data_IF_980453085719
#
_entry.id   IF_980453085719
#
_cell.length_a   1.000
_cell.length_b   1.000
_cell.length_c   1.000
_cell.angle_alpha   90.00
_cell.angle_beta   90.00
_cell.angle_gamma   90.00
#
_symmetry.space_group_name_H-M   'P 1'
#
loop_
_entity.id
_entity.type
_entity.pdbx_description
1 polymer ?
#
# COMPACT_ATOMS: atom_id res chain seq x y z
N UNK A 1 46.11 -9.26 13.91
CA UNK A 1 45.08 -8.09 13.34
C UNK A 1 44.13 -9.14 12.34
N UNK A 2 42.78 -9.31 13.19
CA UNK A 2 42.02 -9.72 12.48
C UNK A 2 40.74 -8.42 12.00
N UNK A 3 41.10 -8.46 10.53
CA UNK A 3 40.10 -7.22 10.24
C UNK A 3 38.37 -8.12 10.09
N UNK A 4 38.03 -7.62 11.31
CA UNK A 4 36.22 -7.77 11.36
C UNK A 4 35.68 -7.12 9.91
N UNK A 5 35.66 -7.48 8.99
CA UNK A 5 34.96 -6.89 8.06
C UNK A 5 33.58 -6.71 8.19
N UNK A 6 33.64 -5.01 8.09
CA UNK A 6 32.25 -4.06 8.34
C UNK A 6 31.10 -5.14 7.51
N UNK A 7 30.03 -5.68 7.92
CA UNK A 7 28.68 -6.23 7.79
C UNK A 7 28.34 -5.72 6.63
N UNK A 8 27.69 -5.84 5.25
CA UNK A 8 26.72 -5.27 4.87
C UNK A 8 26.02 -4.28 5.29
N UNK A 9 26.00 -2.94 4.43
CA UNK A 9 25.42 -1.79 4.90
C UNK A 9 23.59 -2.25 4.95
N UNK A 10 23.42 -3.40 4.68
CA UNK A 10 22.07 -3.97 5.00
C UNK A 10 21.43 -4.17 6.15
N UNK A 11 23.33 -4.98 7.01
CA UNK A 11 22.96 -5.53 8.35
C UNK A 11 22.72 -4.86 9.65
N UNK A 12 23.27 -3.15 9.49
CA UNK A 12 23.40 -2.45 10.28
C UNK A 12 21.31 -2.40 10.39
N UNK A 13 20.97 -2.62 11.66
CA UNK A 13 19.86 -2.15 11.57
C UNK A 13 19.36 -0.53 11.56
N UNK A 14 18.11 -0.28 10.63
CA UNK A 14 18.06 0.96 10.14
C UNK A 14 17.83 1.65 11.75
N UNK A 15 18.56 2.68 11.21
CA UNK A 15 18.62 4.09 12.65
C UNK A 15 17.54 4.97 12.16
N UNK A 16 16.18 4.19 13.02
CA UNK A 16 15.22 5.18 13.00
C UNK A 16 14.27 4.52 13.44
N UNK A 17 12.93 4.90 13.98
CA UNK A 17 11.45 4.11 14.31
C UNK A 17 11.31 2.99 12.82
N UNK A 18 11.04 1.67 12.92
CA UNK A 18 10.82 0.91 12.53
C UNK A 18 9.27 0.92 11.61
N UNK A 19 9.21 2.06 11.59
CA UNK A 19 8.25 2.59 10.79
C UNK A 19 7.95 1.38 9.56
N UNK A 20 7.37 0.59 9.26
CA UNK A 20 7.18 -0.42 8.09
C UNK A 20 6.14 -0.07 7.29
N UNK A 21 5.75 -0.25 5.84
CA UNK A 21 4.15 -0.36 5.22
C UNK A 21 4.39 -1.98 4.70
N UNK A 22 3.50 -2.98 4.66
CA UNK A 22 3.23 -3.94 3.69
C UNK A 22 2.76 -4.20 2.82
N UNK A 23 2.45 -4.34 2.10
CA UNK A 23 1.44 -4.72 1.14
C UNK A 23 1.45 -5.77 0.71
N UNK A 24 0.45 -6.73 0.71
CA UNK A 24 -0.28 -7.91 0.52
C UNK A 24 -0.10 -7.82 -1.24
N UNK A 25 -0.21 -9.12 -1.32
CA UNK A 25 -0.62 -10.01 -2.57
C UNK A 25 -1.79 -9.26 -3.10
N UNK A 26 -1.95 -9.25 -4.70
CA UNK A 26 -2.95 -8.70 -5.36
C UNK A 26 -3.77 -7.25 -4.82
N UNK A 27 -3.02 -6.53 -4.54
CA UNK A 27 -3.69 -5.30 -3.92
C UNK A 27 -2.85 -4.26 -4.79
N UNK A 28 -4.19 -3.49 -5.17
CA UNK A 28 -4.26 -2.37 -6.43
C UNK A 28 -4.18 -1.09 -5.94
N UNK A 29 -3.39 0.17 -6.07
CA UNK A 29 -3.04 1.41 -5.40
C UNK A 29 -3.55 2.13 -6.51
N UNK A 30 -4.42 3.14 -6.20
CA UNK A 30 -5.06 4.37 -7.32
C UNK A 30 -3.48 5.38 -7.18
N UNK A 31 -3.51 6.21 -8.55
CA UNK A 31 -2.67 6.83 -8.61
C UNK A 31 -2.56 8.10 -7.70
N UNK A 32 -1.75 8.85 -7.19
CA UNK A 32 -1.42 9.84 -6.63
C UNK A 32 -1.75 9.55 -4.71
N UNK A 33 -2.01 8.12 -4.47
CA UNK A 33 -1.92 7.20 -2.86
C UNK A 33 -0.92 7.94 -2.17
N UNK A 34 -1.03 8.03 -0.90
CA UNK A 34 -0.12 8.24 0.10
C UNK A 34 -0.77 7.34 1.36
N UNK A 35 0.54 6.57 1.67
CA UNK A 35 0.04 5.67 2.52
C UNK A 35 1.44 5.94 3.76
N UNK A 36 0.70 6.01 5.04
CA UNK A 36 1.66 6.73 6.30
C UNK A 36 1.85 5.77 7.19
N UNK A 37 2.41 5.21 7.31
CA UNK A 37 3.03 4.52 8.23
C UNK A 37 3.01 4.44 10.29
N UNK A 38 2.57 4.19 10.92
CA UNK A 38 2.86 4.39 12.09
C UNK A 38 3.64 4.26 12.77
N UNK A 39 4.34 5.29 13.74
CA UNK A 39 5.75 5.92 14.79
C UNK A 39 6.10 4.42 14.73
N UNK A 40 7.00 3.50 14.53
CA UNK A 40 7.10 2.26 15.27
C UNK A 40 6.82 1.33 14.93
N UNK A 41 5.55 1.29 13.64
CA UNK A 41 4.57 0.38 13.55
C UNK A 41 4.30 -0.28 12.38
N UNK A 42 3.30 -0.60 11.72
CA UNK A 42 3.47 -1.32 10.47
C UNK A 42 2.31 -1.08 9.96
N UNK A 43 1.89 -0.52 9.10
CA UNK A 43 0.90 -0.34 8.02
C UNK A 43 0.60 -1.31 6.82
N UNK A 44 -0.17 -1.80 7.07
CA UNK A 44 -0.74 -3.22 6.45
C UNK A 44 -1.99 -3.03 5.49
N UNK A 45 -1.61 -3.35 4.18
CA UNK A 45 -2.51 -3.26 3.21
C UNK A 45 -2.76 -4.75 2.66
N UNK A 46 -4.17 -5.53 3.31
CA UNK A 46 -4.13 -6.62 3.08
C UNK A 46 -4.18 -7.35 2.00
N UNK A 47 -4.21 -8.53 1.45
CA UNK A 47 -4.60 -8.92 -0.17
C UNK A 47 -5.33 -8.85 -0.34
N UNK A 48 -5.33 -8.69 -1.87
CA UNK A 48 -6.62 -8.44 -3.07
C UNK A 48 -7.76 -7.03 -2.28
N UNK A 49 -6.95 -6.07 -1.52
CA UNK A 49 -7.35 -4.74 -1.61
C UNK A 49 -7.25 -3.58 -2.34
N UNK A 50 -8.26 -2.64 -2.14
CA UNK A 50 -7.84 -1.63 -3.35
C UNK A 50 -8.41 -0.42 -2.53
N UNK A 51 -7.03 0.67 -2.92
CA UNK A 51 -6.95 2.22 -2.62
C UNK A 51 -7.16 2.62 -4.00
N UNK A 52 -8.25 3.53 -3.43
CA UNK A 52 -8.71 4.65 -4.74
C UNK A 52 -7.67 5.54 -5.10
N UNK A 53 -7.73 6.48 -6.50
CA UNK A 53 -6.74 7.91 -6.13
C UNK A 53 -6.61 8.57 -5.55
N UNK A 54 -6.03 9.58 -4.97
CA UNK A 54 -5.67 10.25 -4.10
C UNK A 54 -6.08 10.10 -2.61
N UNK A 55 -5.91 8.56 -2.38
CA UNK A 55 -6.37 8.19 -1.19
C UNK A 55 -4.91 8.51 -0.22
N UNK A 56 -5.81 8.91 1.31
CA UNK A 56 -4.70 8.92 2.21
C UNK A 56 -4.73 8.06 3.69
N UNK A 57 -4.10 6.92 3.55
CA UNK A 57 -4.19 5.58 4.41
C UNK A 57 -3.10 6.10 5.53
N UNK A 58 -3.70 5.79 6.70
CA UNK A 58 -3.39 6.17 7.76
C UNK A 58 -3.72 5.24 8.69
N UNK A 59 -4.54 4.08 8.85
CA UNK A 59 -5.00 2.76 9.30
C UNK A 59 -4.58 1.49 8.18
N UNK A 60 -4.85 0.46 9.16
CA UNK A 60 -4.42 -1.05 8.20
C UNK A 60 -5.84 -0.90 7.42
N UNK A 61 -5.34 -1.46 6.22
CA UNK A 61 -6.77 -1.60 5.28
C UNK A 61 -7.34 -3.57 5.07
N UNK A 62 -8.44 -3.66 5.31
CA UNK A 62 -8.63 -5.44 5.95
C UNK A 62 -8.47 -5.90 4.00
N UNK A 63 -8.06 -7.50 3.94
CA UNK A 63 -8.03 -7.98 2.79
C UNK A 63 -9.37 -7.81 2.02
N UNK A 64 -9.39 -7.60 0.51
CA UNK A 64 -10.50 -7.53 -0.45
C UNK A 64 -11.58 -6.01 0.26
N UNK A 65 -10.68 -5.59 1.23
CA UNK A 65 -11.58 -3.81 1.20
C UNK A 65 -11.54 -3.21 -0.33
N UNK A 66 -12.16 -2.04 -0.22
CA UNK A 66 -12.12 -0.75 -0.77
C UNK A 66 -12.13 0.45 -0.19
N UNK A 67 -10.87 0.87 -0.25
CA UNK A 67 -10.83 2.66 0.59
C UNK A 67 -10.43 3.55 -0.59
N UNK A 68 -11.08 4.65 -0.18
CA UNK A 68 -11.50 6.07 -0.96
C UNK A 68 -10.91 6.97 0.46
N UNK A 69 -10.12 8.17 -0.21
CA UNK A 69 -10.73 9.73 0.04
C UNK A 69 -9.74 9.79 1.12
N UNK A 70 -9.56 11.11 1.22
CA UNK A 70 -8.55 11.55 2.66
C UNK A 70 -9.44 12.06 3.67
N UNK A 71 -9.48 11.98 4.93
CA UNK A 71 -8.65 10.16 5.00
C UNK A 71 -9.19 9.36 4.69
N UNK A 72 -8.77 7.91 4.32
CA UNK A 72 -9.17 6.34 4.09
C UNK A 72 -10.65 6.42 4.71
N UNK A 73 -11.81 5.97 3.57
CA UNK A 73 -12.64 5.52 4.77
C UNK A 73 -12.89 3.97 3.70
N UNK A 74 -13.32 3.08 4.41
CA UNK A 74 -14.00 1.47 3.44
C UNK A 74 -15.02 2.04 3.01
N UNK A 75 -15.13 1.71 1.35
CA UNK A 75 -16.42 1.91 0.31
C UNK A 75 -17.36 0.59 0.72
N UNK A 76 -18.01 0.88 1.38
CA UNK A 76 -19.66 -0.36 1.46
C UNK A 76 -20.15 0.01 0.48
N UNK A 77 -21.46 -1.11 0.22
CA UNK A 77 -22.02 -1.46 -1.30
C UNK A 77 -23.27 -0.08 -0.78
N UNK A 78 -23.67 0.75 0.01
CA UNK A 78 -24.57 1.83 0.23
C UNK A 78 -24.02 2.71 0.04
N UNK A 79 -22.19 2.96 -0.21
CA UNK A 79 -21.44 4.26 -0.31
C UNK A 79 -21.99 4.54 -2.36
N UNK A 80 -22.11 5.78 -2.44
CA UNK A 80 -22.15 6.58 -3.36
C UNK A 80 -20.74 5.97 -4.90
N UNK A 81 -21.47 5.17 -5.65
CA UNK A 81 -20.74 4.79 -6.57
C UNK A 81 -19.54 5.31 -6.79
N UNK A 82 -17.94 5.26 -6.81
CA UNK A 82 -17.16 6.07 -7.31
C UNK A 82 -17.05 5.01 -8.47
N UNK A 83 -16.84 5.86 -9.34
CA UNK A 83 -16.42 5.10 -11.06
C UNK A 83 -15.03 4.38 -10.74
N UNK A 84 -14.93 3.03 -10.86
CA UNK A 84 -13.97 2.70 -10.64
C UNK A 84 -13.58 1.97 -12.57
N UNK A 85 -12.23 2.07 -13.08
CA UNK A 85 -12.41 1.03 -14.32
C UNK A 85 -12.93 -0.07 -14.59
N UNK A 86 -13.63 -0.41 -15.33
CA UNK A 86 -13.77 -1.31 -15.92
C UNK A 86 -12.48 -2.54 -15.82
N UNK A 87 -12.72 -4.11 -16.05
CA UNK A 87 -11.25 -4.62 -16.18
C UNK A 87 -11.17 -4.70 -17.76
N UNK A 88 -9.64 -3.78 -18.07
CA UNK A 88 -9.40 -3.47 -19.23
C UNK A 88 -8.43 -4.59 -19.98
N UNK A 89 -9.35 -5.43 -20.64
CA UNK A 89 -9.16 -6.42 -21.97
C UNK A 89 -7.81 -6.15 -21.88
N UNK A 90 -6.83 -6.85 -22.29
CA UNK A 90 -5.68 -6.29 -23.04
C UNK A 90 -6.12 -5.90 -24.67
N UNK A 91 -5.87 -4.62 -24.65
CA UNK A 91 -5.85 -4.10 -26.16
C UNK A 91 -5.21 -5.01 -27.13
N UNK A 92 -5.74 -5.96 -27.51
CA UNK A 92 -4.86 -6.47 -28.73
C UNK A 92 -3.60 -5.65 -29.58
N UNK A 93 -2.08 -6.68 -29.40
CA UNK A 93 -1.39 -5.63 -30.48
C UNK A 93 -1.71 -5.53 -31.47
N UNK A 94 -2.02 -4.32 -32.04
CA UNK A 94 -1.98 -3.20 -33.46
C UNK A 94 -0.59 -2.45 -33.68
N UNK A 95 0.61 -3.50 -33.78
CA UNK A 95 2.15 -3.47 -34.84
C UNK A 95 1.61 -3.39 -35.90
#
# INVERSE_FOLDING_TARGET
>A
GAGAEAPPADSAPPRGPRSRIVVEDDVKIGANSVLIAPRGGVLRVGKGARVGAGTVVTEDVPAGAIVVGPPARILTKDAPAAGGDAPTEPRGSDL
#
